data_IF_692376880716
#
_entry.id   IF_692376880716
#
_cell.length_a   1.000
_cell.length_b   1.000
_cell.length_c   1.000
_cell.angle_alpha   90.00
_cell.angle_beta   90.00
_cell.angle_gamma   90.00
#
_symmetry.space_group_name_H-M   'P 1'
#
loop_
_entity.id
_entity.type
_entity.pdbx_description
1 polymer ?
#
# COMPACT_ATOMS: atom_id res chain seq x y z
N UNK A 1 -3.40 10.37 -22.43
CA UNK A 1 -2.28 10.12 -21.55
C UNK A 1 -2.35 10.46 -20.30
N UNK A 2 -3.20 9.30 -19.77
CA UNK A 2 -3.94 9.54 -18.02
C UNK A 2 -2.29 9.47 -17.38
N UNK A 3 -2.47 10.79 -16.70
CA UNK A 3 -1.01 10.91 -16.07
C UNK A 3 -1.39 10.04 -14.86
N UNK A 4 0.28 9.66 -14.65
CA UNK A 4 0.76 7.98 -13.92
C UNK A 4 0.79 8.72 -12.14
N UNK A 5 0.37 9.93 -12.16
CA UNK A 5 0.42 10.75 -11.32
C UNK A 5 -0.39 10.03 -9.71
N UNK A 6 -1.21 10.11 -9.77
CA UNK A 6 -2.20 9.51 -8.66
C UNK A 6 -1.95 8.31 -8.14
N UNK A 7 -1.30 7.82 -8.45
CA UNK A 7 -0.60 6.21 -7.90
C UNK A 7 0.71 6.43 -7.49
N UNK A 8 1.61 7.18 -7.96
CA UNK A 8 2.09 8.36 -6.68
C UNK A 8 1.64 8.18 -5.40
N UNK A 9 1.23 9.47 -5.83
CA UNK A 9 0.70 10.32 -4.46
C UNK A 9 -0.02 8.77 -3.42
N UNK A 10 -1.24 8.09 -3.99
CA UNK A 10 -1.60 7.13 -3.42
C UNK A 10 -0.55 5.85 -2.73
N UNK A 11 0.52 6.16 -3.85
CA UNK A 11 1.55 4.69 -2.81
C UNK A 11 2.04 5.02 -2.34
N UNK A 12 2.36 6.75 -1.90
CA UNK A 12 3.54 7.22 -0.77
C UNK A 12 2.45 7.14 0.54
N UNK A 13 0.79 7.57 0.30
CA UNK A 13 0.21 7.91 1.02
C UNK A 13 -0.04 6.54 1.67
N UNK A 14 -0.36 5.57 1.03
CA UNK A 14 -0.41 4.20 1.78
C UNK A 14 0.89 3.44 2.40
N UNK A 15 1.46 4.00 1.68
CA UNK A 15 3.07 3.50 2.21
C UNK A 15 3.18 4.30 4.06
N UNK A 16 2.80 5.29 3.76
CA UNK A 16 2.98 6.02 5.51
C UNK A 16 2.11 5.80 5.92
N UNK A 17 1.50 5.17 5.90
CA UNK A 17 0.05 4.65 6.26
C UNK A 17 0.16 3.61 7.43
N UNK A 18 0.53 2.60 6.49
CA UNK A 18 1.32 1.12 6.90
C UNK A 18 2.14 1.13 7.55
N UNK A 19 2.83 2.04 7.28
CA UNK A 19 4.46 2.27 8.31
C UNK A 19 4.53 3.06 9.52
N UNK A 20 3.06 4.03 9.74
CA UNK A 20 2.76 4.38 11.27
C UNK A 20 1.95 3.52 11.92
N UNK A 21 1.20 2.65 11.05
CA UNK A 21 0.28 1.64 11.68
C UNK A 21 1.39 0.30 12.32
N UNK A 22 2.08 -0.01 11.59
CA UNK A 22 3.05 -1.18 12.01
C UNK A 22 4.07 -0.45 12.72
N UNK A 23 4.31 0.66 12.88
CA UNK A 23 5.08 1.43 14.57
C UNK A 23 5.15 1.31 15.23
N UNK A 24 3.58 1.43 15.46
CA UNK A 24 2.76 0.73 16.70
C UNK A 24 2.93 -0.65 17.44
N UNK A 25 3.19 -1.13 16.47
CA UNK A 25 3.22 -3.21 16.68
C UNK A 25 4.69 -3.50 16.77
N UNK A 26 5.86 -2.38 16.77
CA UNK A 26 7.41 -2.72 16.72
C UNK A 26 7.62 -3.80 18.12
N UNK A 27 7.64 -3.25 19.33
CA UNK A 27 7.58 -3.84 19.98
C UNK A 27 6.85 -5.74 20.63
N UNK A 28 5.72 -5.49 19.55
CA UNK A 28 4.88 -6.94 20.12
C UNK A 28 5.14 -7.83 18.80
N UNK A 29 5.77 -7.32 17.53
CA UNK A 29 5.95 -8.14 16.39
C UNK A 29 7.49 -8.51 16.12
N UNK A 30 8.14 -9.76 17.17
CA UNK A 30 9.41 -9.76 17.08
C UNK A 30 9.51 -11.44 16.57
N UNK A 31 11.37 -11.31 15.92
CA UNK A 31 11.20 -12.85 15.68
C UNK A 31 10.79 -14.03 16.40
N UNK A 32 10.54 -13.40 17.91
CA UNK A 32 10.43 -14.99 18.73
C UNK A 32 8.74 -14.66 18.76
N UNK A 33 7.89 -13.99 18.51
CA UNK A 33 6.48 -13.86 18.34
C UNK A 33 5.93 -14.25 17.05
N UNK A 34 6.86 -13.60 15.95
CA UNK A 34 6.51 -14.18 14.68
C UNK A 34 7.65 -14.41 14.08
N UNK A 35 8.11 -15.67 13.91
CA UNK A 35 9.30 -16.25 13.24
C UNK A 35 9.42 -16.23 12.03
N UNK A 36 8.28 -16.39 11.18
CA UNK A 36 7.42 -16.39 10.08
C UNK A 36 6.64 -15.14 9.68
N UNK A 37 6.98 -14.55 8.36
CA UNK A 37 6.10 -13.64 7.78
C UNK A 37 4.63 -14.39 7.46
N UNK A 38 3.63 -14.20 7.79
CA UNK A 38 2.29 -15.06 7.53
C UNK A 38 0.82 -14.26 7.58
N UNK A 39 -0.02 -14.96 7.07
CA UNK A 39 -1.53 -14.30 7.36
C UNK A 39 -2.12 -14.84 7.68
N UNK A 40 -1.94 -15.83 8.54
CA UNK A 40 -2.64 -17.26 9.44
C UNK A 40 -2.10 -18.40 9.40
N UNK A 41 -2.32 -19.46 9.70
CA UNK A 41 -1.95 -20.48 9.27
C UNK A 41 -1.67 -21.49 7.95
N UNK A 42 -2.37 -20.42 6.79
CA UNK A 42 -2.70 -21.05 5.10
C UNK A 42 -1.70 -20.47 4.51
N UNK A 43 -1.57 -18.87 5.17
CA UNK A 43 -0.67 -17.90 4.17
C UNK A 43 0.76 -17.82 4.80
N UNK A 44 1.94 -18.70 3.95
CA UNK A 44 2.89 -17.57 4.53
C UNK A 44 4.08 -16.84 3.34
N UNK A 45 4.32 -15.45 3.58
CA UNK A 45 5.03 -14.94 2.74
C UNK A 45 6.95 -14.93 2.49
N UNK A 46 7.46 -15.48 1.97
CA UNK A 46 9.11 -15.50 1.28
C UNK A 46 9.17 -14.14 0.66
N UNK A 47 10.48 -13.41 1.38
CA UNK A 47 11.12 -12.55 0.73
C UNK A 47 11.98 -13.15 -0.42
N UNK A 48 11.93 -11.77 -1.49
CA UNK A 48 13.13 -11.98 -2.30
C UNK A 48 12.68 -10.30 -3.45
N UNK A 49 13.82 -9.65 -3.23
CA UNK A 49 14.05 -8.28 -4.28
C UNK A 49 14.00 -8.38 -6.03
N UNK A 50 14.74 -9.51 -6.15
CA UNK A 50 15.00 -9.87 -7.18
C UNK A 50 16.10 -9.41 -7.98
N UNK A 51 16.63 -8.63 -7.02
CA UNK A 51 18.20 -7.68 -7.30
C UNK A 51 19.23 -8.58 -6.51
N UNK A 52 19.59 -8.33 -5.29
CA UNK A 52 20.19 -8.65 -4.09
C UNK A 52 19.60 -10.30 -3.64
N UNK A 53 18.22 -10.50 -3.45
CA UNK A 53 17.66 -11.65 -3.11
C UNK A 53 17.02 -11.97 -3.93
N UNK A 54 17.64 -12.95 -5.00
CA UNK A 54 16.78 -13.53 -5.79
C UNK A 54 15.94 -14.67 -5.85
N UNK A 55 16.34 -15.54 -5.14
CA UNK A 55 15.43 -16.90 -4.44
C UNK A 55 14.96 -16.21 -3.44
N UNK A 56 13.71 -16.53 -2.88
CA UNK A 56 12.92 -16.50 -2.10
C UNK A 56 13.59 -16.96 -0.51
N UNK A 57 13.62 -16.30 0.32
CA UNK A 57 14.30 -16.31 1.57
C UNK A 57 13.15 -16.31 2.73
N UNK A 58 13.12 -17.44 3.89
CA UNK A 58 12.28 -17.40 4.89
C UNK A 58 12.87 -16.47 5.98
N UNK A 59 12.40 -15.44 6.62
CA UNK A 59 12.38 -14.38 7.40
C UNK A 59 11.25 -14.04 8.47
N UNK A 60 11.56 -13.51 9.47
CA UNK A 60 10.56 -13.43 10.57
C UNK A 60 9.78 -11.97 10.32
N UNK A 61 8.22 -12.40 10.54
CA UNK A 61 7.73 -11.04 10.03
C UNK A 61 8.27 -9.64 10.58
N UNK A 62 8.94 -9.23 11.65
CA UNK A 62 9.40 -8.17 11.60
C UNK A 62 10.77 -7.84 10.44
N UNK A 63 11.63 -8.72 10.34
CA UNK A 63 12.47 -8.68 9.04
C UNK A 63 12.24 -8.45 8.07
N UNK A 64 10.99 -9.23 7.86
CA UNK A 64 10.34 -8.86 6.67
C UNK A 64 9.70 -7.17 6.14
N UNK A 65 8.83 -7.39 7.45
CA UNK A 65 8.50 -5.75 7.16
C UNK A 65 9.42 -4.77 6.62
N UNK A 66 10.35 -4.84 7.52
CA UNK A 66 12.42 -4.05 7.24
C UNK A 66 12.27 -3.87 5.75
N UNK A 67 12.44 -5.11 5.34
CA UNK A 67 13.25 -5.16 3.95
C UNK A 67 11.72 -4.66 3.10
N UNK A 68 10.84 -4.84 2.88
CA UNK A 68 9.52 -4.45 2.54
C UNK A 68 10.04 -2.85 2.57
N UNK A 69 10.11 -1.88 3.77
CA UNK A 69 9.62 -0.71 4.17
C UNK A 69 11.04 -0.36 3.10
N UNK A 70 11.88 -0.54 3.56
CA UNK A 70 13.38 0.04 2.96
C UNK A 70 13.33 0.02 1.29
N UNK A 71 12.72 -1.61 0.66
CA UNK A 71 12.42 -1.94 -0.87
C UNK A 71 11.27 -0.50 -1.25
N UNK A 72 10.47 -0.58 -0.73
CA UNK A 72 9.21 0.51 -0.96
C UNK A 72 9.37 2.42 -1.12
N UNK A 73 10.71 2.32 -0.13
CA UNK A 73 11.23 3.62 -0.16
C UNK A 73 12.13 3.63 -1.41
N UNK A 74 13.43 2.67 -1.47
CA UNK A 74 14.07 2.93 -2.68
C UNK A 74 12.98 2.99 -4.13
N UNK A 75 12.12 2.24 -3.78
CA UNK A 75 11.37 2.43 -5.26
C UNK A 75 10.51 3.96 -5.55
N UNK A 76 10.07 4.70 -4.51
CA UNK A 76 9.48 5.74 -4.23
C UNK A 76 10.42 6.94 -4.90
N UNK A 77 11.93 6.72 -4.22
CA UNK A 77 12.62 7.71 -4.34
C UNK A 77 13.70 7.81 -5.67
N UNK A 78 12.73 6.49 -6.54
CA UNK A 78 13.94 6.19 -7.54
C UNK A 78 12.80 6.87 -8.56
N UNK A 79 13.98 8.23 -8.97
CA UNK A 79 13.53 8.93 -10.55
C UNK A 79 13.24 8.84 -11.88
N UNK A 80 13.91 7.61 -11.92
CA UNK A 80 13.62 6.68 -13.22
C UNK A 80 12.10 6.10 -13.31
N UNK A 81 11.65 5.52 -11.98
CA UNK A 81 10.04 5.06 -11.61
C UNK A 81 9.53 6.20 -11.58
N UNK A 82 9.72 7.23 -11.33
CA UNK A 82 8.69 8.14 -10.47
C UNK A 82 9.52 9.81 -10.71
N UNK A 83 9.23 10.33 -12.09
CA UNK A 83 9.98 11.37 -12.16
C UNK A 83 9.62 12.34 -11.30
N UNK A 84 10.47 12.93 -10.46
CA UNK A 84 10.31 13.75 -9.26
C UNK A 84 10.14 15.14 -9.29
N UNK A 85 9.92 15.56 -10.79
CA UNK A 85 10.13 17.01 -11.15
C UNK A 85 8.94 17.77 -10.69
N UNK A 86 9.62 18.77 -9.51
CA UNK A 86 7.60 19.59 -9.27
C UNK A 86 7.82 20.85 -10.30
N UNK A 87 7.38 20.68 -10.65
CA UNK A 87 6.81 22.27 -11.14
C UNK A 87 5.41 22.63 -11.01
N UNK A 88 5.20 23.48 -10.24
CA UNK A 88 4.54 24.55 -9.93
C UNK A 88 3.75 24.78 -11.21
N UNK A 89 2.60 24.88 -11.74
CA UNK A 89 1.76 25.44 -12.35
C UNK A 89 0.22 25.15 -12.41
N UNK A 90 -0.30 25.87 -11.17
CA UNK A 90 -1.89 26.58 -11.23
C UNK A 90 -2.87 26.47 -12.44
N UNK A 91 -3.56 25.50 -12.89
CA UNK A 91 -4.17 25.48 -13.99
C UNK A 91 -5.55 25.34 -13.27
N UNK A 92 -6.44 26.22 -13.05
CA UNK A 92 -7.95 26.04 -12.43
C UNK A 92 -8.76 25.17 -13.38
N UNK A 93 -9.09 23.93 -13.06
CA UNK A 93 -9.51 23.15 -13.64
C UNK A 93 -11.16 23.07 -13.03
N UNK A 94 -12.54 23.21 -14.27
CA UNK A 94 -13.79 23.30 -14.07
C UNK A 94 -14.01 22.29 -13.30
N UNK A 95 -14.58 21.66 -12.42
CA UNK A 95 -15.41 20.54 -11.71
C UNK A 95 -15.86 19.91 -12.45
N UNK A 96 -16.00 18.71 -13.00
CA UNK A 96 -16.92 18.15 -13.64
C UNK A 96 -17.85 17.74 -12.73
N UNK A 97 -18.87 17.45 -12.76
CA UNK A 97 -20.05 17.39 -11.88
C UNK A 97 -20.33 15.66 -11.14
N UNK A 98 -19.25 14.95 -11.38
CA UNK A 98 -20.15 13.23 -11.57
C UNK A 98 -18.45 12.29 -11.11
N UNK A 99 -17.57 12.84 -9.99
CA UNK A 99 -16.77 12.36 -9.32
C UNK A 99 -17.25 12.04 -7.70
N UNK A 100 -17.14 10.71 -7.54
CA UNK A 100 -17.40 10.53 -6.39
C UNK A 100 -17.43 11.24 -4.61
N UNK A 101 -18.01 11.52 -4.04
CA UNK A 101 -18.35 12.45 -2.28
C UNK A 101 -16.63 12.04 -1.71
N UNK A 102 -16.12 10.71 -2.19
CA UNK A 102 -14.55 10.31 -1.36
C UNK A 102 -13.54 11.22 -2.10
N UNK A 103 -13.42 11.47 -3.59
CA UNK A 103 -12.71 12.74 -3.78
C UNK A 103 -12.63 14.16 -3.13
N UNK A 104 -13.69 14.72 -2.51
CA UNK A 104 -13.54 15.74 -2.13
C UNK A 104 -13.41 16.43 -1.13
N UNK A 105 -13.44 15.26 -0.01
CA UNK A 105 -13.33 15.77 1.29
C UNK A 105 -11.60 15.62 1.93
N UNK A 106 -11.12 15.09 0.80
CA UNK A 106 -9.48 15.14 0.70
C UNK A 106 -8.87 16.26 0.60
N UNK A 107 -8.09 17.18 0.58
CA UNK A 107 -7.74 18.52 0.47
C UNK A 107 -6.56 18.08 -1.23
N UNK A 108 -6.42 17.43 -1.33
CA UNK A 108 -5.71 16.49 -2.63
C UNK A 108 -5.79 17.06 -3.88
N UNK A 109 -7.18 17.97 -3.78
CA UNK A 109 -7.63 18.37 -5.06
C UNK A 109 -6.56 19.58 -5.88
N UNK A 110 -5.74 19.98 -4.22
CA UNK A 110 -4.78 21.49 -5.04
C UNK A 110 -3.67 20.97 -4.88
N UNK A 111 -3.24 19.57 -4.74
CA UNK A 111 -2.05 19.32 -5.20
C UNK A 111 -1.85 18.58 -6.65
N UNK A 112 -2.60 19.41 -7.55
CA UNK A 112 -2.52 18.44 -8.85
C UNK A 112 -1.14 19.36 -9.10
N UNK A 113 0.10 18.18 -8.94
CA UNK A 113 1.76 18.21 -9.22
C UNK A 113 1.43 18.16 -10.44
N UNK A 114 2.00 18.92 -11.59
CA UNK A 114 1.99 18.54 -12.57
C UNK A 114 3.35 18.05 -12.85
N UNK A 115 3.41 16.80 -12.97
CA UNK A 115 4.35 15.94 -12.98
C UNK A 115 5.16 16.46 -14.61
N UNK A 116 6.71 17.35 -14.19
CA UNK A 116 7.08 17.66 -15.77
C UNK A 116 7.48 16.54 -16.77
N UNK A 117 6.74 16.25 -18.01
CA UNK A 117 6.95 16.04 -19.10
C UNK A 117 7.77 14.78 -19.25
N UNK A 118 7.90 13.76 -18.21
CA UNK A 118 9.24 12.44 -18.65
C UNK A 118 8.07 11.35 -18.61
N UNK A 119 7.98 10.82 -19.75
CA UNK A 119 7.11 9.57 -19.37
C UNK A 119 7.69 8.44 -18.25
N UNK A 120 6.65 7.84 -17.71
CA UNK A 120 6.65 6.63 -17.32
C UNK A 120 7.32 5.46 -17.61
N UNK A 121 8.26 4.56 -17.01
CA UNK A 121 8.59 3.65 -17.54
C UNK A 121 8.06 2.57 -18.28
N UNK A 122 7.74 1.59 -19.21
CA UNK A 122 6.63 0.93 -19.53
C UNK A 122 6.47 -0.07 -18.80
N UNK A 123 7.36 -0.38 -17.65
CA UNK A 123 7.11 -1.63 -16.79
C UNK A 123 6.45 -0.32 -15.36
N UNK A 124 6.06 0.94 -15.18
CA UNK A 124 5.92 1.24 -13.66
C UNK A 124 4.56 0.71 -13.43
N UNK A 125 3.36 0.30 -14.30
CA UNK A 125 2.20 -0.28 -13.85
C UNK A 125 2.25 -1.37 -12.94
N UNK A 126 3.01 -2.51 -13.40
CA UNK A 126 3.89 -3.92 -12.45
C UNK A 126 4.48 -3.37 -11.41
N UNK A 127 5.84 -2.32 -11.07
CA UNK A 127 5.96 -1.67 -10.46
C UNK A 127 4.88 -1.55 -9.44
N UNK A 128 3.81 -0.39 -9.41
CA UNK A 128 3.08 -0.15 -8.78
C UNK A 128 2.09 -1.16 -8.08
N UNK A 129 2.01 -2.18 -9.11
CA UNK A 129 0.89 -3.75 -8.54
C UNK A 129 1.68 -4.52 -7.84
N UNK A 130 3.31 -4.51 -7.90
CA UNK A 130 4.38 -5.00 -6.55
C UNK A 130 3.97 -4.21 -5.32
N UNK A 131 4.09 -2.74 -5.26
CA UNK A 131 3.83 -2.40 -4.01
C UNK A 131 2.83 -2.40 -3.40
N UNK A 132 1.48 -2.42 -4.21
CA UNK A 132 0.76 -2.84 -3.38
C UNK A 132 0.23 -3.97 -2.96
N UNK A 133 0.46 -4.93 -3.78
CA UNK A 133 0.50 -6.37 -3.51
C UNK A 133 1.45 -6.63 -1.65
N UNK A 134 2.47 -6.08 -2.33
CA UNK A 134 3.84 -6.11 -0.88
C UNK A 134 2.79 -5.57 0.29
N UNK A 135 1.95 -4.14 0.67
CA UNK A 135 1.84 -3.58 1.55
C UNK A 135 0.62 -4.38 1.78
N UNK A 136 -0.33 -4.97 0.95
CA UNK A 136 -1.35 -6.17 1.76
C UNK A 136 -1.18 -6.94 2.41
N UNK A 137 0.13 -7.25 2.01
CA UNK A 137 0.99 -8.51 3.26
C UNK A 137 0.54 -8.13 4.62
N UNK A 138 1.36 -6.76 4.44
CA UNK A 138 1.51 -6.27 5.86
C UNK A 138 0.03 -6.20 6.69
N UNK A 139 -0.81 -5.73 6.13
CA UNK A 139 -2.08 -5.61 6.86
C UNK A 139 -2.99 -6.87 7.08
N UNK A 140 -2.32 -7.82 6.05
CA UNK A 140 -2.90 -9.71 6.19
C UNK A 140 -2.15 -10.09 7.68
N UNK A 141 -0.88 -9.23 7.52
CA UNK A 141 -0.11 -10.08 9.04
C UNK A 141 -1.27 -8.89 10.14
N UNK A 142 -0.76 -7.98 10.04
CA UNK A 142 -1.40 -7.42 11.19
C UNK A 142 -3.27 -7.99 11.74
N UNK A 143 -3.88 -8.25 10.91
CA UNK A 143 -5.38 -8.40 11.02
C UNK A 143 -5.30 -9.75 11.72
N UNK A 144 -4.13 -10.87 11.27
CA UNK A 144 -4.25 -12.27 11.54
C UNK A 144 -3.81 -12.15 13.04
N UNK A 145 -2.07 -11.60 12.81
CA UNK A 145 -1.19 -11.87 14.20
C UNK A 145 -1.50 -10.67 15.57
N UNK A 146 -1.49 -9.70 15.21
CA UNK A 146 -1.62 -8.59 16.02
C UNK A 146 -3.11 -7.74 16.19
N UNK A 147 -4.88 -8.36 15.78
CA UNK A 147 -5.58 -7.66 15.75
C UNK A 147 -5.95 -7.39 17.18
N UNK A 148 -6.04 -8.14 18.19
CA UNK A 148 -5.82 -8.12 18.99
C UNK A 148 -5.40 -6.91 19.81
N UNK A 149 -4.05 -6.53 19.50
CA UNK A 149 -3.46 -5.75 20.23
C UNK A 149 -3.43 -4.18 19.58
N UNK A 150 -4.18 -3.96 18.60
CA UNK A 150 -4.49 -2.67 17.33
C UNK A 150 -6.07 -2.31 18.32
N UNK A 151 -6.71 -3.21 18.63
CA UNK A 151 -7.99 -3.23 19.59
C UNK A 151 -7.42 -2.50 20.81
N UNK A 152 -6.54 -3.19 21.87
CA UNK A 152 -6.12 -2.70 22.49
C UNK A 152 -5.18 -1.50 23.10
N UNK A 153 -4.79 -1.05 21.65
CA UNK A 153 -4.27 0.26 21.32
C UNK A 153 -5.21 1.11 20.82
N UNK A 154 -6.33 1.11 21.09
CA UNK A 154 -7.78 1.57 20.35
C UNK A 154 -7.19 2.38 18.75
N UNK A 155 -6.61 1.84 18.25
CA UNK A 155 -6.35 1.96 16.86
C UNK A 155 -7.04 1.07 15.75
N UNK A 156 -8.06 0.27 16.08
CA UNK A 156 -9.00 -0.65 15.12
C UNK A 156 -9.82 0.37 14.14
N UNK A 157 -10.05 1.42 14.94
CA UNK A 157 -10.90 2.38 13.43
C UNK A 157 -10.06 2.65 12.15
N UNK A 158 -8.80 3.00 12.79
CA UNK A 158 -7.44 3.59 11.66
C UNK A 158 -7.33 2.48 11.04
N UNK A 159 -6.92 1.15 11.55
CA UNK A 159 -6.87 0.18 10.77
C UNK A 159 -7.78 -0.13 9.68
N UNK A 160 -9.07 -0.20 10.05
CA UNK A 160 -10.70 -0.67 9.11
C UNK A 160 -10.67 0.63 7.98
N UNK A 161 -10.46 1.95 8.36
CA UNK A 161 -10.62 2.85 7.91
C UNK A 161 -9.31 2.47 6.44
N UNK A 162 -7.87 3.02 7.13
CA UNK A 162 -7.03 2.85 6.00
C UNK A 162 -7.20 1.76 4.88
N UNK A 163 -7.48 0.14 5.75
CA UNK A 163 -7.77 -0.72 4.74
C UNK A 163 -9.20 -1.29 3.99
N UNK A 164 -10.18 -0.65 4.59
CA UNK A 164 -10.77 0.02 3.46
C UNK A 164 -10.62 1.01 1.84
N UNK A 165 -9.74 1.73 2.23
CA UNK A 165 -9.69 2.77 1.40
C UNK A 165 -8.62 2.10 0.57
N UNK A 166 -7.69 1.13 0.93
CA UNK A 166 -6.41 0.32 0.40
C UNK A 166 -7.29 -0.37 -0.66
N UNK A 167 -8.37 -1.00 -0.01
CA UNK A 167 -9.20 -2.36 -1.05
C UNK A 167 -9.99 -1.62 -1.93
N UNK A 168 -10.45 -0.25 -1.93
CA UNK A 168 -11.71 0.15 -2.62
C UNK A 168 -10.62 0.52 -3.71
N UNK A 169 -9.26 1.21 -3.19
CA UNK A 169 -8.22 1.93 -4.21
C UNK A 169 -7.63 0.32 -5.09
N UNK A 170 -7.12 -0.46 -4.80
CA UNK A 170 -6.77 -1.70 -5.40
C UNK A 170 -7.34 -2.26 -6.37
N UNK A 171 -8.74 -2.35 -5.72
CA UNK A 171 -9.91 -2.57 -6.55
C UNK A 171 -10.34 -2.11 -7.46
N UNK A 172 -10.38 -0.71 -7.55
CA UNK A 172 -10.90 -0.02 -8.66
C UNK A 172 -10.22 -0.29 -10.10
N UNK A 173 -8.65 0.21 -9.42
CA UNK A 173 -7.41 0.00 -10.70
C UNK A 173 -6.98 -1.13 -10.78
N UNK A 174 -7.82 -2.16 -10.05
CA UNK A 174 -6.76 -3.34 -10.92
C UNK A 174 -5.38 -4.08 -10.46
N UNK A 175 -5.29 -3.20 -8.87
CA UNK A 175 -3.92 -3.35 -8.57
C UNK A 175 -3.35 -4.87 -8.03
N UNK A 176 -3.94 -5.86 -7.80
CA UNK A 176 -4.07 -6.83 -6.99
C UNK A 176 -5.05 -8.03 -7.46
N UNK A 177 -4.41 -8.87 -7.99
CA UNK A 177 -5.24 -10.01 -8.41
C UNK A 177 -6.13 -10.61 -7.13
N UNK A 178 -7.23 -11.16 -7.48
CA UNK A 178 -8.19 -11.67 -6.28
C UNK A 178 -7.51 -13.07 -5.84
N UNK A 179 -7.04 -13.80 -5.94
CA UNK A 179 -6.36 -15.06 -5.63
C UNK A 179 -5.35 -14.58 -4.60
N UNK A 180 -4.55 -13.13 -4.96
CA UNK A 180 -3.42 -12.53 -3.61
C UNK A 180 -4.47 -12.11 -2.30
N UNK A 181 -5.77 -11.68 -2.47
CA UNK A 181 -6.65 -10.93 -1.44
C UNK A 181 -7.36 -12.50 -0.23
N UNK A 182 -7.06 -13.15 -0.97
CA UNK A 182 -7.43 -14.60 0.06
C UNK A 182 -7.84 -14.29 1.57
N UNK A 183 -6.13 -14.06 1.69
CA UNK A 183 -5.96 -14.02 3.33
C UNK A 183 -6.96 -13.42 3.85
N UNK A 184 -8.06 -12.00 3.46
CA UNK A 184 -8.73 -11.16 3.82
C UNK A 184 -10.04 -10.96 3.32
N UNK A 185 -10.26 -12.82 2.26
CA UNK A 185 -11.43 -12.40 1.52
C UNK A 185 -12.34 -12.25 2.26
N UNK A 186 -13.10 -13.04 2.91
CA UNK A 186 -14.25 -12.61 4.16
C UNK A 186 -14.47 -10.69 4.73
N UNK A 187 -13.54 -10.42 4.39
CA UNK A 187 -13.78 -8.78 5.05
C UNK A 187 -13.48 -7.76 3.77
N UNK A 188 -12.88 -8.13 3.10
CA UNK A 188 -12.83 -7.30 1.52
C UNK A 188 -13.98 -7.50 1.18
N UNK A 189 -14.72 -8.74 0.96
CA UNK A 189 -16.21 -9.05 0.12
C UNK A 189 -16.82 -7.97 0.76
N UNK A 190 -17.20 -8.02 2.50
CA UNK A 190 -17.75 -7.34 2.98
C UNK A 190 -17.29 -5.52 3.27
N UNK A 191 -16.29 -5.21 2.41
CA UNK A 191 -16.13 -3.78 2.55
C UNK A 191 -16.71 -3.67 0.73
N UNK A 192 -16.77 -4.58 0.23
CA UNK A 192 -17.00 -4.43 -1.40
C UNK A 192 -18.32 -4.13 -1.27
N UNK A 193 -19.11 -5.34 -0.85
CA UNK A 193 -20.89 -5.34 -1.01
C UNK A 193 -21.23 -4.10 -0.11
N UNK A 194 -20.80 -3.49 0.82
CA UNK A 194 -21.23 -2.35 1.07
C UNK A 194 -21.22 -0.79 0.42
N UNK A 195 -20.38 -0.87 -1.18
CA UNK A 195 -20.11 -0.11 -1.89
C UNK A 195 -21.53 -0.22 -3.41
#
# INVERSE_FOLDING_TARGET
MASYSPFLLCAVDFFNQVNLLYGTLTEFCTPSTCPTMSAGPKFEYRWADGVQIKKPIEVSAPKYVEYLMDWIAEQLDDETIFPQKLGIACCEIPLSRNINPFFKETQVLNLLVHISGSPFPPNFREIVKTIFKRLFRVYAHIYHSHFQKIVSLQEEAHLNTCFKHFTLFTWEFHLIEKGELAPLHELIESIILAY
#
